data_IF_197314350776
#
_entry.id   IF_197314350776
#
_cell.length_a   1.000
_cell.length_b   1.000
_cell.length_c   1.000
_cell.angle_alpha   90.00
_cell.angle_beta   90.00
_cell.angle_gamma   90.00
#
_symmetry.space_group_name_H-M   'P 1'
#
loop_
_entity.id
_entity.type
_entity.pdbx_description
1 polymer ?
#
# COMPACT_ATOMS: atom_id res chain seq x y z
N UNK A 1 -15.06 -4.67 -52.51
CA UNK A 1 -15.87 -3.96 -53.18
C UNK A 1 -16.49 -2.68 -52.65
N UNK A 2 -15.89 -1.74 -53.04
CA UNK A 2 -16.57 -0.27 -52.47
C UNK A 2 -17.99 -0.18 -51.56
N UNK A 3 -17.73 0.87 -51.12
CA UNK A 3 -18.47 1.77 -50.08
C UNK A 3 -17.55 3.48 -50.12
N UNK A 4 -17.47 4.06 -50.98
CA UNK A 4 -16.69 5.28 -51.00
C UNK A 4 -17.29 6.53 -49.60
N UNK A 5 -16.08 7.00 -49.50
CA UNK A 5 -16.36 8.34 -48.77
C UNK A 5 -15.41 9.50 -50.20
N UNK A 6 -16.41 10.53 -50.84
CA UNK A 6 -16.05 11.39 -51.25
C UNK A 6 -16.61 12.63 -51.39
N UNK A 7 -15.79 13.48 -50.95
CA UNK A 7 -15.95 15.13 -51.37
C UNK A 7 -16.48 15.80 -50.40
N UNK A 8 -15.80 16.59 -49.56
CA UNK A 8 -15.77 18.22 -49.30
C UNK A 8 -15.21 18.08 -48.13
N UNK A 9 -14.03 19.41 -48.19
CA UNK A 9 -13.83 20.01 -46.89
C UNK A 9 -14.64 20.91 -45.84
N UNK A 10 -13.93 21.30 -44.78
CA UNK A 10 -13.18 20.86 -43.75
C UNK A 10 -13.67 20.84 -42.51
N UNK A 11 -14.47 19.79 -41.93
CA UNK A 11 -14.65 20.06 -40.51
C UNK A 11 -13.96 18.85 -39.73
N UNK A 12 -12.89 19.17 -39.34
CA UNK A 12 -11.77 18.29 -38.07
C UNK A 12 -12.81 17.50 -37.39
N UNK A 13 -13.38 16.45 -37.84
CA UNK A 13 -13.86 15.69 -36.55
C UNK A 13 -12.50 15.07 -36.19
N UNK A 14 -11.63 15.43 -35.30
CA UNK A 14 -10.74 14.27 -34.53
C UNK A 14 -12.05 13.05 -33.86
N UNK A 15 -11.82 12.02 -34.61
CA UNK A 15 -12.40 11.00 -34.01
C UNK A 15 -11.51 10.83 -32.63
N UNK A 16 -12.04 11.44 -31.78
CA UNK A 16 -11.78 10.90 -30.43
C UNK A 16 -11.82 9.12 -30.02
N UNK A 17 -10.86 7.86 -30.67
CA UNK A 17 -10.97 7.16 -30.25
C UNK A 17 -10.37 7.36 -28.87
N UNK A 18 -12.03 6.60 -28.16
CA UNK A 18 -12.09 6.53 -26.97
C UNK A 18 -10.95 5.46 -26.24
N UNK A 19 -9.75 5.56 -26.18
CA UNK A 19 -8.81 4.90 -25.59
C UNK A 19 -9.96 4.48 -24.31
N UNK A 20 -10.40 3.26 -24.41
CA UNK A 20 -10.72 2.65 -23.11
C UNK A 20 -9.12 2.59 -22.40
N UNK A 21 -9.43 3.16 -21.38
CA UNK A 21 -8.59 3.15 -20.15
C UNK A 21 -8.88 2.16 -19.15
N UNK A 22 -9.68 1.73 -19.09
CA UNK A 22 -9.06 0.36 -18.60
C UNK A 22 -7.96 0.48 -18.29
N UNK A 23 -7.81 1.03 -17.00
CA UNK A 23 -6.22 1.48 -16.77
C UNK A 23 -6.21 0.19 -15.63
N UNK A 24 -5.32 -1.19 -16.59
CA UNK A 24 -4.61 -1.81 -15.50
C UNK A 24 -3.74 -1.75 -14.87
N UNK A 25 -3.99 -1.26 -13.88
CA UNK A 25 -3.02 -0.83 -13.03
C UNK A 25 -2.14 -1.73 -12.62
N UNK A 26 -0.67 -1.20 -12.77
CA UNK A 26 0.66 -1.62 -13.05
C UNK A 26 0.86 -2.11 -11.57
N UNK A 27 1.90 -3.11 -11.92
CA UNK A 27 2.64 -3.82 -10.56
C UNK A 27 3.15 -2.53 -10.19
N UNK A 28 3.44 -2.13 -8.81
CA UNK A 28 4.71 -1.34 -8.35
C UNK A 28 6.12 -1.50 -8.64
N UNK A 29 6.63 -0.87 -9.05
CA UNK A 29 8.16 -1.10 -9.74
C UNK A 29 8.78 -1.09 -8.86
N UNK A 30 10.31 -2.00 -8.63
CA UNK A 30 10.92 -2.52 -7.41
C UNK A 30 11.76 -0.66 -7.07
N UNK A 31 11.20 -1.05 -5.54
CA UNK A 31 11.53 -0.24 -4.62
C UNK A 31 10.91 0.82 -4.23
N UNK A 32 9.36 0.94 -5.37
CA UNK A 32 8.34 2.19 -5.06
C UNK A 32 7.93 1.97 -3.05
N UNK A 33 7.67 0.74 -2.97
CA UNK A 33 7.25 1.09 -1.24
C UNK A 33 8.31 0.96 -0.36
N UNK A 34 9.58 0.29 -0.64
CA UNK A 34 10.31 0.83 0.02
C UNK A 34 10.68 2.20 0.23
N UNK A 35 10.67 3.06 -0.87
CA UNK A 35 11.08 4.34 -1.22
C UNK A 35 10.13 5.27 -0.25
N UNK A 36 8.98 5.25 -0.36
CA UNK A 36 7.64 5.24 0.39
C UNK A 36 7.35 5.10 1.72
N UNK A 37 7.72 3.97 1.94
CA UNK A 37 7.84 3.95 3.60
C UNK A 37 9.08 4.23 4.36
N UNK A 38 10.56 3.92 3.76
CA UNK A 38 11.48 4.63 4.50
C UNK A 38 11.53 6.17 5.51
N UNK A 39 10.84 7.20 5.08
CA UNK A 39 10.29 8.22 6.22
C UNK A 39 10.18 7.70 7.20
N UNK A 40 9.35 6.90 7.16
CA UNK A 40 8.06 6.50 8.14
C UNK A 40 9.29 5.82 9.50
N UNK A 41 10.23 5.06 9.37
CA UNK A 41 11.19 4.03 10.16
C UNK A 41 12.26 5.00 11.18
N UNK A 42 12.14 6.75 10.51
CA UNK A 42 12.82 7.66 11.25
C UNK A 42 12.46 8.00 12.27
N UNK A 43 10.78 8.07 11.99
CA UNK A 43 9.62 8.85 12.82
C UNK A 43 9.86 8.46 14.96
N UNK A 44 9.55 9.20 15.69
CA UNK A 44 9.56 8.99 16.94
C UNK A 44 8.73 7.37 17.17
N UNK A 45 7.58 7.22 16.81
CA UNK A 45 6.63 6.61 16.85
C UNK A 45 6.97 5.02 16.50
N UNK A 46 7.90 4.88 15.42
CA UNK A 46 8.57 3.90 15.01
C UNK A 46 9.32 3.43 15.77
N UNK A 47 10.52 3.97 16.24
CA UNK A 47 11.30 3.50 16.89
C UNK A 47 10.92 3.71 18.37
N UNK A 48 9.75 4.48 19.38
CA UNK A 48 8.96 3.70 20.33
C UNK A 48 8.58 2.59 20.39
N UNK A 49 7.59 1.99 19.08
CA UNK A 49 7.13 0.63 19.12
C UNK A 49 8.24 -0.48 18.95
N UNK A 50 9.26 0.08 18.27
CA UNK A 50 9.90 -0.99 17.71
C UNK A 50 11.16 -1.43 18.91
N UNK A 51 11.66 -0.25 20.02
CA UNK A 51 12.39 -0.63 21.08
C UNK A 51 11.38 -1.44 21.88
N UNK A 52 9.92 -1.57 22.18
CA UNK A 52 9.34 -2.52 23.23
C UNK A 52 9.48 -3.74 22.68
N UNK A 53 9.81 -4.52 21.64
CA UNK A 53 10.18 -5.48 21.18
C UNK A 53 11.25 -5.86 20.75
N UNK A 54 12.56 -5.06 20.76
CA UNK A 54 13.99 -5.12 20.94
C UNK A 54 14.15 -5.20 19.33
N UNK A 55 13.51 -4.81 18.49
CA UNK A 55 13.42 -4.58 16.97
C UNK A 55 13.65 -3.27 16.57
N UNK A 56 14.24 -3.23 15.20
CA UNK A 56 14.50 -1.93 14.83
C UNK A 56 13.05 -1.53 13.94
N UNK A 57 12.74 -0.49 13.91
CA UNK A 57 11.51 -0.27 12.92
C UNK A 57 11.20 -0.75 11.43
N UNK A 58 12.26 -1.28 10.78
CA UNK A 58 12.22 -1.51 9.42
C UNK A 58 11.88 -2.85 9.89
N UNK A 59 12.78 -4.15 10.78
CA UNK A 59 12.36 -5.40 11.72
C UNK A 59 10.85 -5.63 11.52
N UNK A 60 10.54 -4.70 12.28
CA UNK A 60 8.65 -4.61 12.87
C UNK A 60 8.32 -4.66 12.10
N UNK A 61 8.22 -4.33 11.06
CA UNK A 61 7.21 -4.23 9.93
C UNK A 61 7.06 -5.64 9.33
N UNK A 62 8.11 -6.05 8.99
CA UNK A 62 8.27 -7.22 8.63
C UNK A 62 7.93 -8.28 9.63
N UNK A 63 8.03 -8.18 10.52
CA UNK A 63 8.01 -9.18 12.05
C UNK A 63 6.50 -9.95 12.21
N UNK A 64 6.12 -10.98 11.67
CA UNK A 64 5.44 -11.98 11.93
C UNK A 64 5.12 -12.84 12.84
N UNK A 65 6.51 -13.56 13.53
CA UNK A 65 6.21 -13.92 14.59
C UNK A 65 6.20 -13.78 16.41
N UNK A 66 4.88 -12.90 16.34
CA UNK A 66 4.34 -12.12 17.68
C UNK A 66 4.03 -13.41 18.34
N UNK A 67 4.48 -13.75 19.55
CA UNK A 67 4.03 -14.17 20.89
C UNK A 67 2.52 -13.93 21.21
N UNK A 68 1.41 -14.69 21.70
CA UNK A 68 0.27 -13.85 22.21
C UNK A 68 0.25 -12.68 23.15
N UNK A 69 1.25 -12.49 24.05
CA UNK A 69 1.36 -11.72 25.02
C UNK A 69 2.24 -10.41 24.15
N UNK A 70 2.74 -10.74 23.09
CA UNK A 70 3.42 -9.55 22.35
C UNK A 70 2.33 -9.02 21.32
N UNK A 71 1.30 -10.12 21.07
CA UNK A 71 0.21 -9.72 20.39
C UNK A 71 -0.67 -8.26 20.80
N UNK A 72 -0.65 -8.77 22.03
CA UNK A 72 -1.93 -8.20 23.20
C UNK A 72 -1.06 -6.86 24.04
N UNK A 73 0.37 -6.64 23.83
CA UNK A 73 1.38 -5.81 24.03
C UNK A 73 1.29 -4.35 22.85
N UNK A 74 1.15 -5.19 21.66
CA UNK A 74 1.36 -4.49 20.46
C UNK A 74 -0.05 -4.10 19.97
N UNK A 75 -1.28 -4.43 20.31
CA UNK A 75 -2.08 -4.50 20.28
C UNK A 75 -2.91 -3.01 21.08
N UNK A 76 -2.30 -2.97 22.02
CA UNK A 76 -2.27 -2.02 23.33
C UNK A 76 -1.49 -0.29 23.31
N UNK A 77 -0.68 -0.90 22.31
CA UNK A 77 0.57 0.37 21.84
C UNK A 77 0.23 1.33 21.46
N UNK A 78 -0.04 2.68 21.79
CA UNK A 78 -0.15 3.90 21.39
C UNK A 78 0.86 4.18 20.65
N UNK A 79 2.45 3.78 20.64
CA UNK A 79 3.53 4.36 19.20
C UNK A 79 3.47 2.83 18.57
N UNK A 80 2.23 1.92 18.57
CA UNK A 80 2.49 1.32 17.49
C UNK A 80 1.35 1.36 16.79
N UNK A 81 0.47 1.84 16.92
CA UNK A 81 -0.96 2.17 16.09
C UNK A 81 -0.51 3.69 15.59
N UNK A 82 0.23 4.74 16.61
CA UNK A 82 0.56 6.21 15.39
C UNK A 82 1.52 5.53 14.21
N UNK A 83 2.63 4.77 14.80
CA UNK A 83 3.67 4.24 13.36
C UNK A 83 2.92 3.45 12.32
N UNK A 84 1.86 2.38 13.01
CA UNK A 84 0.98 2.01 11.56
C UNK A 84 0.43 2.96 10.69
N UNK A 85 -0.27 4.00 11.57
CA UNK A 85 -1.27 5.03 10.71
C UNK A 85 -0.07 5.53 9.95
N UNK A 86 1.21 5.86 9.92
CA UNK A 86 1.93 6.72 9.02
C UNK A 86 2.52 6.17 7.76
N UNK A 87 2.70 4.86 8.23
CA UNK A 87 2.71 3.70 7.04
C UNK A 87 1.83 3.49 5.98
N UNK A 88 0.24 3.69 6.64
CA UNK A 88 -0.64 3.49 5.44
C UNK A 88 -0.78 5.05 5.18
N UNK A 89 -0.62 6.22 5.81
CA UNK A 89 -0.36 7.41 4.56
C UNK A 89 0.23 7.31 3.98
N UNK A 90 1.66 7.37 4.19
CA UNK A 90 2.79 6.59 3.45
C UNK A 90 2.37 5.65 2.06
N UNK A 91 1.88 4.74 2.25
CA UNK A 91 1.30 4.33 1.39
C UNK A 91 0.23 4.99 0.29
N UNK A 92 -0.66 5.52 0.81
CA UNK A 92 -1.65 6.25 0.33
C UNK A 92 -0.80 7.52 -0.37
N UNK A 93 0.02 7.86 0.07
CA UNK A 93 1.22 8.80 -1.30
C UNK A 93 1.55 8.36 -2.17
N UNK A 94 1.45 6.98 -2.09
CA UNK A 94 2.34 6.83 -3.41
C UNK A 94 1.44 6.41 -4.36
N UNK A 95 2.12 7.40 -5.80
CA UNK A 95 1.67 7.76 -6.78
C UNK A 95 2.28 7.64 -8.50
N UNK A 96 2.04 6.93 -9.15
CA UNK A 96 0.44 6.51 -9.48
C UNK A 96 -0.04 5.15 -8.92
N UNK A 97 -1.13 4.52 -7.89
CA UNK A 97 -1.79 3.87 -7.75
C UNK A 97 -1.13 2.36 -8.32
N UNK A 98 0.03 1.57 -7.78
CA UNK A 98 -0.08 0.22 -8.36
C UNK A 98 -0.48 -0.58 -7.25
N UNK A 99 -0.10 -1.92 -8.01
CA UNK A 99 -0.33 -3.31 -7.29
C UNK A 99 1.00 -3.91 -6.53
N UNK A 100 0.60 -4.87 -5.52
CA UNK A 100 1.79 -4.85 -4.78
C UNK A 100 1.66 -6.35 -5.08
N UNK A 101 2.26 -6.72 -5.42
CA UNK A 101 2.60 -8.48 -6.20
C UNK A 101 2.31 -9.66 -4.95
N UNK A 102 3.05 -9.04 -3.90
CA UNK A 102 2.74 -10.59 -3.17
C UNK A 102 1.58 -9.94 -2.40
N UNK A 103 0.99 -9.24 -2.03
CA UNK A 103 -0.16 -8.93 -1.84
C UNK A 103 -1.77 -9.55 -2.91
N UNK A 104 -1.74 -8.86 -4.17
CA UNK A 104 -2.27 -9.08 -4.93
C UNK A 104 -3.00 -7.95 -4.87
N UNK A 105 -2.91 -6.79 -3.68
CA UNK A 105 -3.84 -5.30 -3.37
C UNK A 105 -3.14 -4.47 -3.84
N UNK A 106 -4.15 -3.40 -4.35
CA UNK A 106 -3.27 -2.29 -4.73
C UNK A 106 -2.85 -1.53 -3.36
N UNK A 107 -1.88 -0.09 -3.94
CA UNK A 107 -1.47 0.57 -2.29
C UNK A 107 -2.11 1.51 -2.01
N UNK A 108 -3.23 1.52 -2.55
CA UNK A 108 -4.59 2.41 -2.05
C UNK A 108 -5.72 1.03 -1.21
N UNK A 109 -5.72 0.03 -1.57
CA UNK A 109 -6.68 -1.05 -0.73
C UNK A 109 -5.51 -1.18 0.63
N UNK A 110 -4.51 -1.40 0.49
CA UNK A 110 -3.45 -1.85 1.22
C UNK A 110 -3.91 -0.37 2.72
N UNK A 111 -3.65 0.81 2.11
CA UNK A 111 -3.85 1.76 3.34
C UNK A 111 -5.53 2.14 3.67
N UNK A 112 -6.38 1.46 3.13
CA UNK A 112 -7.49 1.28 3.88
C UNK A 112 -8.02 0.51 5.31
N UNK A 113 -6.42 -0.10 5.25
CA UNK A 113 -6.50 -1.31 6.46
C UNK A 113 -6.23 -0.62 7.53
N UNK A 114 -7.10 -0.89 8.81
CA UNK A 114 -7.07 -0.38 10.01
C UNK A 114 -6.08 -0.97 10.91
N UNK A 115 -5.72 -0.78 11.67
CA UNK A 115 -4.78 -0.98 12.85
C UNK A 115 -5.65 -2.05 13.26
N UNK A 116 -6.94 -2.03 13.90
CA UNK A 116 -7.33 -3.35 14.42
C UNK A 116 -7.78 -4.36 13.38
N UNK A 117 -7.45 -4.26 11.84
CA UNK A 117 -7.50 -5.17 10.80
C UNK A 117 -5.82 -5.67 11.32
N UNK A 118 -5.22 -5.35 11.17
CA UNK A 118 -3.63 -5.94 11.56
C UNK A 118 -3.66 -6.36 12.73
N UNK A 119 -4.14 -5.70 13.88
CA UNK A 119 -4.08 -7.01 15.30
C UNK A 119 -4.69 -8.19 14.74
N UNK A 120 -6.15 -8.40 14.26
CA UNK A 120 -7.15 -9.29 14.40
C UNK A 120 -6.59 -10.18 13.14
N UNK A 121 -5.68 -9.84 11.84
CA UNK A 121 -4.96 -10.74 11.72
C UNK A 121 -3.49 -11.81 12.09
N UNK A 122 -2.68 -10.85 13.01
CA UNK A 122 -2.05 -11.18 13.89
C UNK A 122 -2.46 -12.64 15.03
N UNK A 123 -3.52 -12.36 15.61
CA UNK A 123 -4.60 -13.02 16.14
C UNK A 123 -4.89 -14.40 15.47
N UNK A 124 -4.99 -14.25 14.45
CA UNK A 124 -5.41 -15.54 13.57
C UNK A 124 -4.09 -15.99 12.82
N UNK A 125 -2.97 -15.73 13.03
CA UNK A 125 -1.86 -16.43 13.14
C UNK A 125 -1.83 -17.89 14.06
N UNK A 126 -0.93 -19.02 14.12
CA UNK A 126 -0.98 -19.80 14.92
C UNK A 126 0.58 -19.01 15.86
N UNK A 127 0.60 -19.08 16.72
CA UNK A 127 1.10 -18.76 17.59
C UNK A 127 2.21 -19.87 17.63
N UNK A 128 3.57 -19.51 17.37
CA UNK A 128 4.89 -20.45 17.20
C UNK A 128 5.54 -20.85 18.39
#
# INVERSE_FOLDING_TARGET
MVHGCWFLLPLMWCVAAATDRTSLIADCADGTLAGALAPTFRRAHSHACATQFGLRPDELMLHDNFTTAEIEEYANSVACKAFYTEVMDALRAVSPVCVVPSLSWTTQDIAQLTFADKVAALRRQPAS
#
